data_IF_296571982736
#
_entry.id   IF_296571982736
#
_cell.length_a   1.000
_cell.length_b   1.000
_cell.length_c   1.000
_cell.angle_alpha   90.00
_cell.angle_beta   90.00
_cell.angle_gamma   90.00
#
_symmetry.space_group_name_H-M   'P 1'
#
loop_
_entity.id
_entity.type
_entity.pdbx_description
1 polymer ?
#
# COMPACT_ATOMS: atom_id res chain seq x y z
N UNK A 1 1.04 -4.05 25.55
CA UNK A 1 0.69 -4.09 23.59
C UNK A 1 0.58 -5.80 23.49
N UNK A 2 -0.73 -6.24 23.16
CA UNK A 2 -1.17 -7.20 22.85
C UNK A 2 -0.51 -7.88 21.32
N UNK A 3 -0.34 -9.60 21.54
CA UNK A 3 0.45 -10.20 20.06
C UNK A 3 -0.79 -9.17 18.79
N UNK A 4 -2.00 -9.47 19.09
CA UNK A 4 -2.56 -9.22 17.89
C UNK A 4 -2.07 -7.08 16.96
N UNK A 5 -1.51 -6.36 18.47
CA UNK A 5 -1.05 -5.13 18.24
C UNK A 5 0.19 -4.83 17.48
N UNK A 6 0.85 -6.30 17.79
CA UNK A 6 2.39 -6.31 17.70
C UNK A 6 2.89 -6.98 16.43
N UNK A 7 1.72 -7.64 15.90
CA UNK A 7 1.83 -8.42 14.74
C UNK A 7 1.16 -7.47 13.71
N UNK A 8 0.21 -6.11 13.99
CA UNK A 8 -0.37 -5.20 13.11
C UNK A 8 0.67 -4.39 13.05
N UNK A 9 1.70 -3.93 14.17
CA UNK A 9 2.55 -3.05 14.00
C UNK A 9 3.97 -3.74 12.89
N UNK A 10 4.00 -5.18 13.03
CA UNK A 10 4.93 -5.52 11.85
C UNK A 10 4.97 -5.61 10.68
N UNK A 11 3.18 -5.34 10.22
CA UNK A 11 3.09 -5.43 9.02
C UNK A 11 2.82 -4.09 8.55
N UNK A 12 2.99 -2.73 9.35
CA UNK A 12 2.58 -1.61 8.35
C UNK A 12 3.88 -1.11 7.47
N UNK A 13 3.20 -0.24 6.15
CA UNK A 13 4.59 -0.15 4.90
C UNK A 13 4.27 1.09 5.35
N UNK A 14 5.28 1.92 5.28
CA UNK A 14 4.76 3.22 4.74
C UNK A 14 5.71 3.66 2.58
N UNK A 15 4.31 4.30 2.24
CA UNK A 15 5.03 4.57 1.07
C UNK A 15 4.76 5.92 0.43
N UNK A 16 5.70 6.52 -0.07
CA UNK A 16 6.16 7.52 -0.17
C UNK A 16 5.54 7.93 -1.65
N UNK A 17 4.94 8.81 -1.96
CA UNK A 17 4.97 9.50 -3.60
C UNK A 17 4.83 10.85 -3.79
N UNK A 18 6.16 11.56 -3.97
CA UNK A 18 6.12 13.06 -4.14
C UNK A 18 6.02 13.56 -2.48
N UNK A 19 4.99 14.54 -2.57
CA UNK A 19 4.46 14.90 -1.05
C UNK A 19 3.34 14.23 -0.25
N UNK A 20 2.89 12.71 -0.76
CA UNK A 20 2.28 11.85 -0.57
C UNK A 20 2.39 10.89 0.55
N UNK A 21 2.44 10.94 1.34
CA UNK A 21 2.56 9.67 2.23
C UNK A 21 1.39 8.27 2.26
N UNK A 22 1.59 7.09 1.59
CA UNK A 22 0.43 5.84 1.99
C UNK A 22 0.90 5.37 2.75
N UNK A 23 -0.14 5.04 4.17
CA UNK A 23 -0.40 3.58 4.60
C UNK A 23 -0.81 2.95 4.16
N UNK A 24 -0.06 1.55 4.38
CA UNK A 24 -0.04 0.36 3.99
C UNK A 24 0.28 -0.75 4.74
N UNK A 25 -0.63 -2.42 4.65
CA UNK A 25 0.23 -3.32 5.07
C UNK A 25 0.80 -4.08 4.66
N UNK A 26 1.78 -5.13 5.22
CA UNK A 26 2.21 -5.97 4.44
C UNK A 26 1.82 -6.90 3.91
N UNK A 27 1.72 -7.47 2.50
CA UNK A 27 1.39 -8.91 2.25
C UNK A 27 1.40 -9.63 2.91
N UNK A 28 0.55 -10.87 3.12
CA UNK A 28 0.85 -11.84 3.88
C UNK A 28 1.83 -13.21 2.71
N UNK A 29 2.54 -13.95 3.29
CA UNK A 29 2.80 -14.91 1.97
C UNK A 29 1.47 -15.57 1.18
N UNK A 30 0.61 -16.08 1.81
CA UNK A 30 -0.64 -16.65 1.13
C UNK A 30 -0.93 -15.58 0.02
N UNK A 31 -0.69 -13.73 0.41
CA UNK A 31 -1.40 -12.99 -0.60
C UNK A 31 -0.68 -13.20 -1.83
N UNK A 32 0.55 -12.87 -1.17
CA UNK A 32 2.05 -12.95 -2.11
C UNK A 32 1.54 -13.86 -3.07
N UNK A 33 1.66 -15.43 -2.52
CA UNK A 33 1.57 -16.45 -3.56
C UNK A 33 0.49 -16.54 -4.74
N UNK A 34 -0.89 -15.79 -4.13
CA UNK A 34 -1.89 -15.55 -4.90
C UNK A 34 -1.98 -14.74 -6.09
N UNK A 35 -1.13 -13.22 -5.58
CA UNK A 35 -0.81 -12.52 -6.71
C UNK A 35 0.37 -13.01 -7.78
N UNK A 36 0.93 -13.55 -7.61
CA UNK A 36 2.15 -14.43 -8.38
C UNK A 36 1.04 -15.13 -9.42
N UNK A 37 0.26 -16.07 -8.92
CA UNK A 37 -0.01 -16.74 -9.40
C UNK A 37 -1.35 -16.59 -10.61
N UNK A 38 -2.17 -15.60 -9.89
CA UNK A 38 -3.45 -15.18 -10.69
C UNK A 38 -3.21 -13.32 -10.88
N UNK A 39 -4.27 -13.26 -11.93
CA UNK A 39 -3.89 -11.92 -12.50
C UNK A 39 -4.81 -10.98 -11.77
N UNK A 40 -3.55 -10.04 -10.88
CA UNK A 40 -4.48 -9.00 -9.96
C UNK A 40 -3.61 -7.47 -10.64
N UNK A 41 -4.47 -6.50 -10.97
CA UNK A 41 -4.11 -5.33 -11.49
C UNK A 41 -3.25 -4.99 -10.25
N UNK A 42 -2.39 -3.49 -10.53
CA UNK A 42 -1.64 -2.94 -9.83
C UNK A 42 -2.76 -2.14 -8.72
N UNK A 43 -3.75 -1.43 -9.47
CA UNK A 43 -5.20 -0.87 -8.63
C UNK A 43 -5.96 -1.52 -7.95
N UNK A 44 -5.83 -2.90 -7.95
CA UNK A 44 -6.41 -3.56 -6.78
C UNK A 44 -5.59 -4.35 -6.06
N UNK A 45 -4.31 -4.28 -6.26
CA UNK A 45 -2.87 -3.98 -5.12
C UNK A 45 -3.37 -3.42 -4.49
N UNK A 46 -3.23 -1.99 -4.70
CA UNK A 46 -3.26 -1.02 -4.23
C UNK A 46 -4.63 -0.68 -3.22
N UNK A 47 -5.93 -1.11 -3.78
CA UNK A 47 -6.63 -1.01 -2.92
C UNK A 47 -7.09 -1.86 -1.51
N UNK A 48 -6.19 -3.55 -1.47
CA UNK A 48 -6.20 -4.79 -0.99
C UNK A 48 -4.84 -4.13 0.19
N UNK A 49 -4.19 -2.98 -0.17
CA UNK A 49 -3.35 -2.79 0.83
C UNK A 49 -3.20 -1.62 1.44
N UNK A 50 -3.68 -0.59 0.90
CA UNK A 50 -3.46 0.73 1.67
C UNK A 50 -4.74 1.13 2.30
N UNK A 51 -4.26 1.41 3.49
CA UNK A 51 -5.00 1.89 4.59
C UNK A 51 -5.59 3.13 5.27
N UNK A 52 -4.62 4.13 4.74
CA UNK A 52 -4.85 5.61 4.65
C UNK A 52 -3.55 6.41 3.65
N UNK A 53 -3.93 7.86 4.12
CA UNK A 53 -2.73 8.45 3.86
C UNK A 53 -2.79 9.36 4.30
N UNK A 54 -1.27 10.69 4.12
CA UNK A 54 -1.47 12.19 4.37
C UNK A 54 -0.88 13.16 3.38
N UNK A 55 -1.03 14.36 3.31
CA UNK A 55 -0.29 14.93 2.46
C UNK A 55 -1.05 15.18 1.17
N UNK A 56 -2.50 14.00 0.93
CA UNK A 56 -2.71 14.69 -0.30
C UNK A 56 -3.73 16.03 -0.62
N UNK A 57 -3.81 16.60 -1.35
CA UNK A 57 -4.43 17.87 -1.71
C UNK A 57 -5.50 17.08 -2.49
N UNK A 58 -6.76 18.68 -2.54
CA UNK A 58 -7.78 18.72 -3.26
C UNK A 58 -7.35 18.88 -5.02
N UNK A 59 -6.27 19.39 -4.98
CA UNK A 59 -5.73 19.24 -6.69
C UNK A 59 -5.12 18.01 -7.01
N UNK A 60 -4.52 17.25 -6.04
CA UNK A 60 -4.22 15.87 -6.51
C UNK A 60 -5.16 14.83 -6.66
N UNK A 61 -6.21 15.86 -6.59
CA UNK A 61 -7.63 14.46 -6.63
C UNK A 61 -8.64 15.15 -8.02
N UNK A 62 -8.60 16.70 -8.32
CA UNK A 62 -9.20 17.11 -8.92
C UNK A 62 -8.61 18.28 -9.67
N UNK A 63 -9.21 18.72 -11.09
CA UNK A 63 -8.24 19.06 -11.80
C UNK A 63 -8.01 20.61 -11.65
N UNK A 64 -9.63 21.10 -11.23
CA UNK A 64 -9.49 22.64 -11.07
C UNK A 64 -9.49 22.42 -9.08
N UNK A 65 -8.70 21.38 -8.46
CA UNK A 65 -8.91 21.12 -7.14
C UNK A 65 -7.72 22.33 -6.43
N UNK A 66 -7.87 22.86 -5.24
CA UNK A 66 -6.95 23.91 -4.34
C UNK A 66 -5.96 23.04 -3.41
N UNK A 67 -5.33 23.49 -2.46
CA UNK A 67 -4.42 23.28 -1.92
C UNK A 67 -5.03 22.25 -0.52
N UNK A 68 -6.03 22.27 -0.60
CA UNK A 68 -6.63 21.98 0.88
C UNK A 68 -6.36 20.15 1.16
N UNK A 69 -6.01 20.58 2.22
CA UNK A 69 -6.30 18.61 2.49
C UNK A 69 -7.36 17.97 2.53
N UNK A 70 -6.65 16.55 2.31
CA UNK A 70 -8.20 15.81 2.23
C UNK A 70 -8.21 14.80 2.98
N UNK A 71 -8.77 14.64 3.88
CA UNK A 71 -8.62 12.97 4.89
C UNK A 71 -8.75 12.08 3.82
N UNK A 72 -8.45 10.90 4.22
CA UNK A 72 -8.51 9.93 3.81
C UNK A 72 -10.02 9.12 4.28
N UNK A 73 -10.24 8.72 2.91
CA UNK A 73 -11.66 7.78 3.23
C UNK A 73 -11.21 6.91 2.20
N UNK A 74 -11.90 5.57 2.75
CA UNK A 74 -12.36 4.36 1.73
C UNK A 74 -12.38 4.37 0.55
N UNK A 75 -13.79 4.79 0.12
CA UNK A 75 -14.72 4.95 -0.54
C UNK A 75 -13.88 6.19 -1.54
N UNK A 76 -13.30 6.98 -1.44
CA UNK A 76 -13.31 7.61 -1.52
C UNK A 76 -11.82 7.52 -2.57
N UNK A 77 -10.89 6.75 -1.61
CA UNK A 77 -9.61 5.77 -2.57
C UNK A 77 -9.64 4.66 -3.19
N UNK A 78 -10.64 4.17 -3.17
CA UNK A 78 -11.74 3.50 -4.20
C UNK A 78 -12.14 3.78 -5.45
N UNK A 79 -12.45 5.09 -5.63
CA UNK A 79 -12.99 5.98 -6.71
C UNK A 79 -11.85 6.55 -7.11
N UNK A 80 -10.38 6.87 -6.85
CA UNK A 80 -9.88 7.64 -7.49
C UNK A 80 -8.56 6.53 -8.09
N UNK A 81 -8.32 5.73 -6.66
CA UNK A 81 -6.78 5.02 -6.86
C UNK A 81 -6.88 4.56 -9.00
N UNK A 82 -8.07 3.99 -9.33
CA UNK A 82 -8.17 3.45 -10.61
C UNK A 82 -7.64 4.47 -11.57
N UNK A 83 -7.60 5.32 -11.49
CA UNK A 83 -7.24 6.91 -12.19
C UNK A 83 -5.79 7.70 -11.83
N UNK A 84 -5.15 6.44 -11.09
CA UNK A 84 -3.73 7.00 -10.59
C UNK A 84 -2.78 6.35 -10.73
N UNK A 85 -2.64 5.96 -12.01
CA UNK A 85 -1.27 4.88 -12.08
C UNK A 85 -0.01 5.15 -12.00
N UNK A 86 0.37 7.10 -11.33
CA UNK A 86 1.14 7.22 -10.93
C UNK A 86 1.72 6.56 -9.30
N UNK A 87 0.70 6.51 -8.94
CA UNK A 87 0.16 6.22 -7.60
C UNK A 87 0.05 4.77 -7.33
N UNK A 88 -0.65 3.77 -8.21
CA UNK A 88 -0.97 2.61 -8.07
C UNK A 88 0.32 1.86 -8.27
N UNK A 89 0.74 2.28 -9.11
CA UNK A 89 2.07 1.00 -9.73
C UNK A 89 3.16 0.86 -8.67
N UNK A 90 3.36 2.35 -8.33
CA UNK A 90 4.73 2.67 -7.11
C UNK A 90 3.99 1.59 -5.78
N UNK A 91 2.79 2.16 -5.50
CA UNK A 91 1.91 0.99 -4.31
C UNK A 91 2.21 -0.21 -4.77
N UNK A 92 1.54 -0.58 -5.50
CA UNK A 92 1.95 -2.35 -5.70
C UNK A 92 3.07 -3.08 -5.90
N UNK A 93 4.14 -2.62 -6.79
CA UNK A 93 5.90 -2.53 -6.66
C UNK A 93 6.08 -2.67 -5.47
N UNK A 94 6.19 -1.59 -4.34
CA UNK A 94 6.55 -1.64 -3.23
C UNK A 94 6.26 -2.75 -2.19
N UNK A 95 4.65 -3.03 -2.62
CA UNK A 95 3.89 -4.09 -1.79
C UNK A 95 4.72 -5.20 -2.11
N UNK A 96 5.02 -5.53 -3.15
CA UNK A 96 5.45 -6.98 -4.02
C UNK A 96 6.86 -6.64 -3.67
N UNK A 97 7.86 -5.35 -3.43
CA UNK A 97 9.36 -5.29 -2.88
C UNK A 97 9.31 -6.34 -1.44
N UNK A 98 8.58 -5.24 -1.12
CA UNK A 98 8.39 -5.49 0.79
C UNK A 98 7.85 -7.08 0.78
N UNK A 99 6.87 -7.71 0.28
CA UNK A 99 6.81 -9.20 0.85
C UNK A 99 7.85 -10.25 0.51
N UNK A 100 8.99 -9.43 -0.79
CA UNK A 100 10.16 -10.48 -1.25
C UNK A 100 11.16 -10.67 -0.27
N UNK A 101 11.62 -9.21 -0.21
CA UNK A 101 12.25 -8.99 1.32
C UNK A 101 12.11 -9.81 2.19
N UNK A 102 10.87 -9.36 2.69
CA UNK A 102 10.46 -10.59 4.44
C UNK A 102 10.80 -11.83 4.18
N UNK A 103 9.89 -12.48 2.74
CA UNK A 103 10.35 -13.85 2.93
C UNK A 103 11.78 -14.21 2.13
N UNK A 104 13.10 -13.54 1.67
CA UNK A 104 14.59 -13.51 2.00
C UNK A 104 14.67 -13.05 3.12
N UNK A 105 14.91 -12.70 4.49
CA UNK A 105 15.13 -12.16 5.80
C UNK A 105 14.21 -13.69 6.67
N UNK A 106 13.37 -13.49 6.29
CA UNK A 106 12.93 -15.14 7.14
C UNK A 106 13.51 -16.45 6.84
N UNK A 107 13.84 -16.37 5.18
CA UNK A 107 14.47 -18.00 4.96
C UNK A 107 16.32 -17.76 5.91
N UNK A 108 16.88 -16.73 5.76
CA UNK A 108 18.09 -16.58 6.19
C UNK A 108 18.12 -16.80 7.57
N UNK A 109 17.14 -15.96 8.57
CA UNK A 109 16.89 -16.46 10.04
C UNK A 109 16.77 -18.31 9.98
N UNK A 110 16.16 -18.88 9.10
CA UNK A 110 15.58 -20.45 9.21
C UNK A 110 16.90 -21.04 8.88
N UNK A 111 17.95 -20.12 8.39
CA UNK A 111 19.53 -21.26 8.22
C UNK A 111 20.20 -21.20 9.33
N UNK A 112 19.87 -19.89 10.45
CA UNK A 112 20.96 -20.06 11.70
C UNK A 112 20.47 -20.85 12.53
#
# INVERSE_FOLDING_TARGET
MSIAEKLAEQKKLTITIGGVEFLARRATVEEFARYATEKYSDAEVARIHVTGWSGVKESDLLDAGKADPVPYDRNLFDQVIGDKPDWYSVIAAQVMDNAIKYLKNKAENEKK
#
